data_IF_490684809312
#
_entry.id   IF_490684809312
#
_cell.length_a   1.000
_cell.length_b   1.000
_cell.length_c   1.000
_cell.angle_alpha   90.00
_cell.angle_beta   90.00
_cell.angle_gamma   90.00
#
_symmetry.space_group_name_H-M   'P 1'
#
loop_
_entity.id
_entity.type
_entity.pdbx_description
1 polymer ?
#
# COMPACT_ATOMS: atom_id res chain seq x y z
N UNK A 1 -1.83 14.66 4.01
CA UNK A 1 -1.92 13.56 4.16
C UNK A 1 -1.81 12.57 3.07
N UNK A 2 -1.60 10.73 3.38
CA UNK A 2 -1.94 10.22 1.86
C UNK A 2 -3.05 10.21 1.56
N UNK A 3 -2.75 10.56 -0.15
CA UNK A 3 -3.75 10.11 -0.50
C UNK A 3 -4.28 8.83 -1.38
N UNK A 4 -3.16 8.50 -2.21
CA UNK A 4 -2.57 7.02 -2.40
C UNK A 4 -1.29 6.41 -2.56
N UNK A 5 -1.28 5.40 -2.07
CA UNK A 5 -0.10 4.07 -2.92
C UNK A 5 -0.54 3.50 -3.32
N UNK A 6 0.17 3.66 -4.91
CA UNK A 6 0.06 2.87 -6.40
C UNK A 6 1.86 2.48 -6.41
N UNK A 7 1.44 1.36 -7.18
CA UNK A 7 2.82 0.78 -8.33
C UNK A 7 2.16 0.39 -9.92
N UNK A 8 2.96 0.40 -10.54
CA UNK A 8 2.76 0.05 -11.82
C UNK A 8 3.62 -1.63 -11.53
N UNK A 9 2.46 -2.77 -12.55
CA UNK A 9 2.85 -4.18 -12.88
C UNK A 9 2.27 -4.77 -14.26
N UNK A 10 2.34 -5.68 -13.83
CA UNK A 10 1.76 -6.51 -15.20
C UNK A 10 0.89 -7.89 -14.92
N UNK A 11 -0.04 -8.01 -14.99
CA UNK A 11 -1.20 -9.57 -15.09
C UNK A 11 -1.11 -10.01 -16.52
N UNK A 12 -0.56 -10.85 -16.58
CA UNK A 12 -0.72 -11.84 -18.15
C UNK A 12 -0.42 -10.81 -19.19
N UNK A 13 0.62 -10.28 -19.07
CA UNK A 13 0.88 -9.49 -20.13
C UNK A 13 0.73 -7.84 -20.43
N UNK A 14 -0.33 -7.64 -19.63
CA UNK A 14 -1.24 -6.18 -19.87
C UNK A 14 -0.58 -5.37 -18.42
N UNK A 15 -0.38 -4.14 -19.06
CA UNK A 15 -0.19 -3.21 -17.82
C UNK A 15 -0.94 -2.65 -16.88
N UNK A 16 -0.91 -2.77 -15.45
CA UNK A 16 -1.82 -2.99 -14.31
C UNK A 16 -1.52 -2.17 -13.70
N UNK A 17 -2.56 -0.95 -13.14
CA UNK A 17 -2.00 -0.01 -11.87
C UNK A 17 -2.50 -0.95 -10.61
N UNK A 18 -1.54 -1.50 -9.62
CA UNK A 18 -2.08 -1.79 -8.23
C UNK A 18 -1.74 -0.72 -7.16
N UNK A 19 -2.86 -0.75 -6.52
CA UNK A 19 -3.55 0.21 -5.56
C UNK A 19 -3.37 -0.36 -4.17
N UNK A 20 -3.04 0.64 -3.01
CA UNK A 20 -3.60 -0.01 -1.91
C UNK A 20 -5.40 0.15 -1.29
N UNK A 21 -5.48 -0.59 -1.35
CA UNK A 21 -7.20 -0.63 -0.79
C UNK A 21 -7.29 -1.42 0.41
N UNK A 22 -7.85 -0.58 1.13
CA UNK A 22 -8.86 -1.37 2.63
C UNK A 22 -9.45 -2.88 2.36
N UNK A 23 -9.02 -4.00 2.94
CA UNK A 23 -9.83 -5.29 2.70
C UNK A 23 -11.12 -4.75 3.41
N UNK A 24 -12.03 -5.97 3.43
CA UNK A 24 -13.55 -5.77 3.72
C UNK A 24 -13.73 -5.10 4.76
N UNK A 25 -12.98 -5.24 6.10
CA UNK A 25 -12.94 -4.53 7.32
C UNK A 25 -12.88 -2.74 7.43
N UNK A 26 -12.36 -2.36 5.61
CA UNK A 26 -11.70 -1.14 5.98
C UNK A 26 -10.63 -1.01 6.07
N UNK A 27 -9.11 -2.27 6.79
CA UNK A 27 -8.08 -2.25 7.10
C UNK A 27 -6.82 -2.25 6.14
N UNK A 28 -5.86 -1.41 6.08
CA UNK A 28 -4.80 -1.60 4.81
C UNK A 28 -3.65 -2.45 5.22
N UNK A 29 -3.89 -3.78 4.27
CA UNK A 29 -2.63 -4.89 4.47
C UNK A 29 -1.33 -4.35 4.26
N UNK A 30 -0.48 -5.12 4.92
CA UNK A 30 0.79 -4.85 5.11
C UNK A 30 1.41 -6.49 5.58
N UNK A 31 2.60 -6.93 5.24
CA UNK A 31 3.12 -7.88 5.08
C UNK A 31 4.73 -7.74 5.84
N UNK A 32 5.05 -8.69 6.83
CA UNK A 32 6.53 -8.57 7.72
C UNK A 32 7.60 -8.76 6.37
N UNK A 33 8.47 -8.00 6.17
CA UNK A 33 9.74 -8.19 5.44
C UNK A 33 10.94 -8.31 6.74
N UNK A 34 10.69 -7.69 7.64
CA UNK A 34 11.85 -8.89 8.55
C UNK A 34 11.14 -8.92 9.83
N UNK A 35 11.90 -9.27 10.43
CA UNK A 35 11.11 -10.03 11.77
C UNK A 35 9.85 -11.26 11.29
N UNK A 36 9.50 -11.80 10.55
CA UNK A 36 9.36 -12.53 9.95
C UNK A 36 9.37 -14.16 11.00
N UNK A 37 7.71 -14.86 10.93
CA UNK A 37 8.23 -16.31 11.28
C UNK A 37 9.15 -16.98 10.44
N UNK A 38 10.22 -17.72 11.07
CA UNK A 38 11.05 -18.69 10.55
C UNK A 38 10.63 -19.31 9.76
N UNK A 39 11.05 -19.79 8.20
CA UNK A 39 10.48 -20.74 7.75
C UNK A 39 9.04 -20.40 6.99
N UNK A 40 8.66 -18.86 7.06
CA UNK A 40 7.14 -18.21 6.60
C UNK A 40 7.76 -17.50 5.45
N UNK A 41 6.16 -17.31 4.48
CA UNK A 41 6.70 -16.33 3.35
C UNK A 41 5.67 -14.87 3.81
N UNK A 42 6.00 -13.82 3.33
CA UNK A 42 5.57 -12.81 3.99
C UNK A 42 4.12 -12.62 3.67
N UNK A 43 3.21 -13.89 2.68
CA UNK A 43 2.19 -13.49 2.29
C UNK A 43 1.29 -14.30 3.15
N UNK A 44 2.11 -15.02 4.11
CA UNK A 44 1.37 -15.99 5.24
C UNK A 44 0.43 -14.68 6.32
N UNK A 45 -0.52 -15.36 6.42
CA UNK A 45 -1.14 -14.66 7.66
C UNK A 45 -0.32 -14.33 8.96
N UNK A 46 0.43 -15.15 9.25
CA UNK A 46 1.48 -14.92 10.43
C UNK A 46 2.23 -13.89 10.31
N UNK A 47 1.80 -13.29 9.44
CA UNK A 47 3.33 -12.83 8.92
C UNK A 47 2.40 -10.73 8.54
N UNK A 48 0.73 -11.16 8.38
CA UNK A 48 0.13 -9.72 8.28
C UNK A 48 -0.11 -8.77 9.49
N UNK A 49 0.26 -7.91 9.12
CA UNK A 49 -0.17 -6.23 10.07
C UNK A 49 -1.18 -5.55 8.95
N UNK A 50 -2.23 -5.09 9.68
CA UNK A 50 -3.23 -3.82 9.53
C UNK A 50 -3.23 -3.13 9.98
N UNK A 51 -3.35 -1.86 9.25
CA UNK A 51 -3.31 -0.48 9.38
C UNK A 51 -4.68 -0.18 9.41
N UNK A 52 -5.12 1.28 9.90
CA UNK A 52 -6.54 1.81 9.82
C UNK A 52 -6.25 2.83 8.65
N UNK A 53 -5.29 3.26 8.38
CA UNK A 53 -4.99 4.70 7.68
C UNK A 53 -4.21 4.21 6.64
N UNK A 54 -4.30 4.42 5.08
CA UNK A 54 -3.24 4.92 4.44
C UNK A 54 -1.61 5.67 5.03
N UNK A 55 -2.07 6.35 6.12
CA UNK A 55 -1.10 7.30 6.69
C UNK A 55 -0.01 6.38 7.92
N UNK A 56 -1.02 5.92 8.41
CA UNK A 56 -0.64 4.78 9.14
C UNK A 56 0.01 3.80 8.39
N UNK A 57 -0.53 3.06 7.28
CA UNK A 57 0.14 2.13 6.66
C UNK A 57 1.44 2.69 5.56
N UNK A 58 1.68 4.47 5.61
CA UNK A 58 2.54 4.33 4.79
C UNK A 58 4.05 4.72 6.30
N UNK A 59 3.73 5.04 7.42
CA UNK A 59 4.33 5.12 8.89
C UNK A 59 5.09 3.67 9.02
N UNK A 60 4.38 2.73 8.81
CA UNK A 60 4.65 1.32 8.66
C UNK A 60 5.68 1.26 7.58
N UNK A 61 5.46 1.57 6.69
CA UNK A 61 6.50 1.22 5.62
C UNK A 61 7.35 1.98 5.28
N UNK A 62 7.82 3.37 5.63
CA UNK A 62 9.15 4.01 5.99
C UNK A 62 9.81 3.50 6.99
N UNK A 63 8.96 2.30 7.79
CA UNK A 63 10.59 1.73 8.78
C UNK A 63 10.97 0.65 8.11
N UNK A 64 10.85 0.11 6.95
CA UNK A 64 11.95 -0.71 5.86
C UNK A 64 10.86 -2.01 6.44
N UNK A 65 10.55 -2.15 7.29
CA UNK A 65 10.19 -3.86 8.32
C UNK A 65 9.43 -4.10 7.73
N UNK A 66 8.97 -3.77 5.83
CA UNK A 66 6.80 -4.23 5.93
C UNK A 66 6.93 -4.25 4.38
N UNK A 67 6.23 -4.73 3.77
CA UNK A 67 5.73 -4.74 2.49
C UNK A 67 4.47 -4.36 2.70
N UNK A 68 3.66 -3.07 1.68
CA UNK A 68 2.73 -2.65 1.36
C UNK A 68 1.93 -3.79 0.69
N UNK A 69 0.63 -4.41 1.00
CA UNK A 69 0.11 -5.02 0.15
C UNK A 69 -0.95 -4.00 -1.04
N UNK A 70 -0.77 -3.86 -2.55
CA UNK A 70 -1.62 -3.36 -3.30
C UNK A 70 -2.38 -4.50 -3.97
N UNK A 71 -3.36 -4.00 -4.95
CA UNK A 71 -4.43 -4.94 -5.49
C UNK A 71 -4.24 -4.78 -7.22
N UNK A 72 -4.20 -5.39 -7.53
CA UNK A 72 -4.54 -4.86 -9.32
C UNK A 72 -5.69 -5.54 -9.73
N UNK A 73 -6.25 -5.22 -10.33
CA UNK A 73 -7.72 -5.83 -10.92
C UNK A 73 -7.66 -5.77 -12.63
N UNK A 74 -7.31 -6.59 -13.51
CA UNK A 74 -8.00 -6.79 -15.38
C UNK A 74 -8.97 -7.81 -15.31
N UNK A 75 -9.78 -7.71 -16.46
CA UNK A 75 -10.52 -8.64 -17.03
C UNK A 75 -11.71 -9.47 -15.93
N UNK A 76 -11.56 -8.97 -14.73
CA UNK A 76 -12.55 -9.68 -13.45
C UNK A 76 -11.18 -10.17 -12.45
N UNK A 77 -9.82 -10.16 -12.98
CA UNK A 77 -8.65 -10.94 -12.42
C UNK A 77 -8.22 -10.10 -11.68
N UNK A 78 -7.90 -10.92 -10.27
CA UNK A 78 -7.46 -9.75 -8.71
C UNK A 78 -6.45 -10.69 -8.80
N UNK A 79 -5.19 -9.61 -8.26
CA UNK A 79 -3.49 -10.05 -8.30
C UNK A 79 -3.38 -8.86 -6.95
N UNK A 80 -2.98 -9.93 -5.72
CA UNK A 80 -2.05 -8.94 -4.29
C UNK A 80 -0.40 -8.88 -5.08
N UNK A 81 -0.06 -7.45 -4.97
CA UNK A 81 1.32 -7.80 -5.13
C UNK A 81 2.02 -6.58 -3.67
N UNK A 82 3.31 -7.40 -3.58
CA UNK A 82 3.97 -7.06 -2.02
C UNK A 82 4.66 -5.82 -2.87
N UNK A 83 4.63 -4.65 -2.22
CA UNK A 83 6.10 -3.90 -2.40
C UNK A 83 6.18 -3.07 -1.56
N UNK A 84 7.84 -2.63 -1.70
CA UNK A 84 8.33 -2.50 -0.37
C UNK A 84 8.56 -0.63 -0.94
N UNK A 85 9.23 0.22 0.16
CA UNK A 85 8.91 1.51 0.10
C UNK A 85 9.98 2.14 -1.43
N UNK A 86 10.93 1.64 -1.89
CA UNK A 86 11.19 2.28 -3.18
C UNK A 86 10.26 1.54 -4.10
N UNK A 87 9.58 0.90 -4.02
CA UNK A 87 8.51 0.22 -5.61
C UNK A 87 7.36 1.20 -5.49
N UNK A 88 7.02 2.06 -4.86
CA UNK A 88 5.69 2.52 -5.02
C UNK A 88 5.79 4.04 -5.13
N UNK A 89 4.25 4.31 -5.77
CA UNK A 89 4.45 5.76 -6.01
C UNK A 89 3.73 6.42 -4.89
N UNK A 90 3.49 7.78 -4.42
CA UNK A 90 2.87 8.03 -3.23
C UNK A 90 1.89 9.62 -3.99
N UNK A 91 1.29 8.93 -4.01
CA UNK A 91 0.59 11.15 -4.03
C UNK A 91 -0.10 11.58 -2.55
N UNK A 92 0.61 12.60 -2.30
CA UNK A 92 -0.13 13.38 -0.64
C UNK A 92 -1.41 14.64 -1.60
N UNK A 93 -2.29 14.71 -0.50
CA UNK A 93 -2.88 15.65 -0.31
C UNK A 93 -2.22 17.12 -0.48
N UNK A 94 -2.31 17.73 -1.67
CA UNK A 94 -1.60 19.15 -0.93
C UNK A 94 -2.93 20.15 -1.11
N UNK A 95 -2.94 20.12 0.61
CA UNK A 95 -4.10 21.53 1.13
C UNK A 95 -3.64 22.28 0.55
N UNK A 96 -3.31 23.21 -0.55
CA UNK A 96 -3.58 24.49 -1.13
C UNK A 96 -4.02 25.47 0.18
N UNK A 97 -3.34 25.92 1.31
CA UNK A 97 -3.58 26.83 2.27
C UNK A 97 -3.58 27.95 1.33
N UNK A 98 -5.02 28.12 0.69
CA UNK A 98 -5.40 29.65 0.75
C UNK A 98 -5.87 30.21 1.66
N UNK A 99 -5.18 30.62 2.48
CA UNK A 99 -4.84 31.66 3.47
C UNK A 99 -4.91 33.42 2.64
N UNK A 100 -6.77 33.40 1.93
CA UNK A 100 -6.68 34.40 1.19
C UNK A 100 -6.88 35.71 2.53
N UNK A 101 -5.63 36.38 2.83
CA UNK A 101 -6.01 37.43 3.75
C UNK A 101 -6.58 38.38 3.06
N UNK A 102 -7.61 38.77 4.03
CA UNK A 102 -8.72 39.88 4.09
C UNK A 102 -7.70 40.80 4.35
N UNK A 103 -7.79 42.11 3.54
CA UNK A 103 -7.30 43.77 3.88
C UNK A 103 -8.32 44.31 3.20
#
# INVERSE_FOLDING_TARGET
MVKSITAKGVIYGNDTLFTCKPNRNGLFELARKHGRVAGTRPQDLKNKVYAESLDEAWNLLKTEKFYIVLTGQICGIHRKSLRSLDSVDIIFDVQSRLNCVTV
#
